data_IF_169028687147
#
_entry.id   IF_169028687147
#
_cell.length_a   1.000
_cell.length_b   1.000
_cell.length_c   1.000
_cell.angle_alpha   90.00
_cell.angle_beta   90.00
_cell.angle_gamma   90.00
#
_symmetry.space_group_name_H-M   'P 1'
#
loop_
_entity.id
_entity.type
_entity.pdbx_description
1 polymer ?
#
# COMPACT_ATOMS: atom_id res chain seq x y z
N UNK A 1 -12.95 4.44 -0.26
CA UNK A 1 -12.93 4.42 -2.22
C UNK A 1 -12.10 3.25 -2.18
N UNK A 2 -12.18 2.66 -3.31
CA UNK A 2 -11.44 1.48 -3.56
C UNK A 2 -10.49 1.97 -4.58
N UNK A 3 -9.17 2.21 -4.53
CA UNK A 3 -8.27 2.49 -5.17
C UNK A 3 -7.46 1.82 -5.34
N UNK A 4 -7.06 1.57 -6.92
CA UNK A 4 -5.70 0.56 -7.58
C UNK A 4 -4.76 0.91 -7.23
N UNK A 5 -3.54 -0.26 -7.10
CA UNK A 5 -1.97 0.20 -6.68
C UNK A 5 -1.66 0.92 -7.67
N UNK A 6 -1.91 0.93 -9.28
CA UNK A 6 -1.72 1.77 -10.04
C UNK A 6 -1.93 3.46 -9.74
N UNK A 7 -2.93 4.01 -9.01
CA UNK A 7 -3.92 4.84 -9.10
C UNK A 7 -2.82 5.65 -8.08
N UNK A 8 -2.09 5.35 -7.09
CA UNK A 8 -0.87 5.47 -6.21
C UNK A 8 -0.11 6.09 -6.14
N UNK A 9 -0.06 7.46 -6.47
CA UNK A 9 1.39 8.06 -6.33
C UNK A 9 2.43 7.64 -5.17
N UNK A 10 2.71 6.48 -5.67
CA UNK A 10 3.70 5.85 -4.64
C UNK A 10 5.12 6.89 -5.08
N UNK A 11 5.96 7.40 -3.90
CA UNK A 11 6.85 7.52 -4.21
C UNK A 11 8.34 6.58 -4.48
N UNK A 12 9.47 6.48 -5.74
CA UNK A 12 10.17 5.86 -6.25
C UNK A 12 10.88 4.75 -5.42
N UNK A 13 11.24 5.17 -4.51
CA UNK A 13 11.82 4.38 -3.51
C UNK A 13 11.10 3.56 -1.87
N UNK A 14 9.77 3.51 -2.70
CA UNK A 14 8.25 2.51 -2.30
C UNK A 14 8.15 1.56 -3.00
N UNK A 15 8.32 0.16 -2.81
CA UNK A 15 7.22 -1.06 -3.13
C UNK A 15 6.86 -1.71 -2.95
N UNK A 16 5.48 -1.77 -3.23
CA UNK A 16 4.74 -2.79 -2.11
C UNK A 16 4.70 -4.11 -2.67
N UNK A 17 5.10 -5.23 -2.04
CA UNK A 17 5.14 -6.49 -1.87
C UNK A 17 3.98 -7.47 -1.81
N UNK A 18 3.20 -6.64 -0.89
CA UNK A 18 2.22 -7.95 -0.78
C UNK A 18 0.57 -7.03 -0.04
N UNK A 19 -0.42 -7.25 -0.09
CA UNK A 19 -1.62 -6.88 0.32
C UNK A 19 -2.04 -7.96 1.29
N UNK A 20 -2.32 -8.43 2.71
CA UNK A 20 -2.94 -9.03 3.16
C UNK A 20 -4.40 -8.91 3.68
N UNK A 21 -5.01 -9.90 3.17
CA UNK A 21 -6.62 -9.29 3.42
C UNK A 21 -7.10 -10.45 4.05
N UNK A 22 -8.31 -10.40 4.64
CA UNK A 22 -8.50 -11.07 6.09
C UNK A 22 -7.97 -12.30 6.40
N UNK A 23 -6.52 -12.24 6.57
CA UNK A 23 -5.50 -13.34 6.87
C UNK A 23 -4.76 -13.86 5.83
N UNK A 24 -5.12 -13.62 4.57
CA UNK A 24 -4.48 -14.45 3.54
C UNK A 24 -3.63 -13.50 2.71
N UNK A 25 -2.46 -13.86 1.52
CA UNK A 25 -1.65 -12.88 1.10
C UNK A 25 -2.31 -13.12 -0.29
N UNK A 26 -2.33 -11.88 -1.24
CA UNK A 26 -2.74 -11.36 -2.42
C UNK A 26 -1.47 -10.91 -2.61
N UNK A 27 -1.23 -11.07 -4.63
CA UNK A 27 -0.36 -10.41 -4.99
C UNK A 27 -0.55 -9.48 -5.12
N UNK A 28 0.39 -8.27 -4.79
CA UNK A 28 0.40 -6.45 -5.60
C UNK A 28 0.45 -6.74 -7.24
N UNK A 29 -0.51 -6.52 -7.77
CA UNK A 29 -0.56 -6.02 -9.02
C UNK A 29 -0.96 -4.37 -9.32
N UNK A 30 -0.46 -3.85 -10.69
CA UNK A 30 -1.51 -2.90 -11.04
C UNK A 30 -2.67 -2.33 -10.55
N UNK A 31 -3.21 -3.45 -11.30
CA UNK A 31 -5.04 -3.50 -11.15
C UNK A 31 -5.57 -3.97 -9.33
N UNK A 32 -5.02 -4.27 -8.90
CA UNK A 32 -5.40 -4.71 -6.99
C UNK A 32 -5.88 -3.72 -6.48
N UNK A 33 -7.21 -4.04 -6.50
CA UNK A 33 -7.97 -2.94 -5.82
C UNK A 33 -7.23 -2.96 -4.25
N UNK A 34 -7.35 -1.93 -3.64
CA UNK A 34 -6.85 -1.39 -1.87
C UNK A 34 -8.35 -1.51 -0.96
N UNK A 35 -8.51 -2.11 -0.36
CA UNK A 35 -9.65 -1.56 -0.12
C UNK A 35 -9.63 -1.59 1.94
N UNK A 36 -10.64 -0.87 2.44
CA UNK A 36 -10.66 -1.00 3.80
C UNK A 36 -10.22 -2.12 4.91
N UNK A 37 -9.27 -1.68 5.83
CA UNK A 37 -8.90 -3.10 6.04
C UNK A 37 -8.07 -4.14 5.32
N UNK A 38 -7.60 -3.35 4.16
CA UNK A 38 -6.42 -3.89 3.84
C UNK A 38 -5.30 -3.89 4.78
N UNK A 39 -4.64 -4.54 4.94
CA UNK A 39 -2.92 -4.68 5.46
C UNK A 39 -2.00 -4.36 4.24
N UNK A 40 -0.35 -3.51 4.03
CA UNK A 40 0.15 -3.64 3.40
C UNK A 40 1.43 -3.90 3.87
N UNK A 41 2.28 -4.87 3.30
CA UNK A 41 3.53 -4.80 3.15
C UNK A 41 4.32 -4.02 1.67
N UNK A 42 5.44 -3.38 2.47
CA UNK A 42 6.05 -2.73 1.66
C UNK A 42 7.63 -2.59 2.19
N UNK A 43 8.68 -2.59 0.72
CA UNK A 43 10.22 -2.24 1.43
C UNK A 43 9.69 -0.64 0.75
N UNK A 44 10.22 0.12 1.81
CA UNK A 44 10.56 1.53 2.15
C UNK A 44 11.93 1.58 2.28
N UNK A 45 12.62 2.86 1.95
CA UNK A 45 13.70 3.57 2.40
C UNK A 45 13.69 3.68 3.46
N UNK A 46 14.94 3.58 4.58
CA UNK A 46 14.74 3.96 6.22
C UNK A 46 14.37 5.62 6.14
N UNK A 47 13.67 5.95 6.97
CA UNK A 47 13.03 7.14 7.04
C UNK A 47 11.84 7.90 6.61
N UNK A 48 11.65 6.80 5.67
CA UNK A 48 10.50 7.85 4.65
C UNK A 48 9.33 6.19 4.91
N UNK A 49 9.14 5.84 5.99
CA UNK A 49 7.61 4.76 6.60
C UNK A 49 6.39 5.43 6.61
N UNK A 50 7.03 6.87 7.34
CA UNK A 50 5.94 7.54 7.87
C UNK A 50 5.12 8.54 6.36
N UNK A 51 5.69 8.84 5.63
CA UNK A 51 5.32 9.58 3.88
C UNK A 51 4.70 8.23 3.43
N UNK A 52 4.80 6.94 3.62
CA UNK A 52 3.58 5.87 3.16
C UNK A 52 2.64 5.41 3.90
N UNK A 53 2.97 5.82 5.43
CA UNK A 53 1.82 5.74 6.62
C UNK A 53 0.71 6.48 5.62
N UNK A 54 1.07 8.14 5.65
CA UNK A 54 -0.03 9.09 5.27
C UNK A 54 -0.67 8.91 3.67
N UNK A 55 -0.13 8.23 3.01
CA UNK A 55 -0.95 8.04 1.72
C UNK A 55 -1.74 7.02 1.81
N UNK A 56 -1.35 6.03 2.70
CA UNK A 56 -2.34 4.51 2.87
C UNK A 56 -3.23 4.86 3.91
N UNK A 57 -3.08 4.97 4.72
CA UNK A 57 -4.10 5.10 6.00
C UNK A 57 -4.70 6.55 6.60
N UNK A 58 -4.49 7.68 5.75
CA UNK A 58 -4.48 8.73 5.76
C UNK A 58 -4.74 9.38 7.45
N UNK A 59 -4.69 10.89 7.37
CA UNK A 59 -4.42 11.88 8.98
C UNK A 59 -5.80 11.20 9.37
N UNK A 60 -6.03 11.19 10.80
CA UNK A 60 -6.60 10.59 11.39
C UNK A 60 -7.41 12.63 11.89
#
# INVERSE_FOLDING_TARGET
IDKRIEELELPSDVTLVAVVREGHVVVCRGTTPLTRGDEVLALVREGRSDLLRKLLVGQR
#
